data_IF_292878737850
#
_entry.id   IF_292878737850
#
_cell.length_a   1.000
_cell.length_b   1.000
_cell.length_c   1.000
_cell.angle_alpha   90.00
_cell.angle_beta   90.00
_cell.angle_gamma   90.00
#
_symmetry.space_group_name_H-M   'P 1'
#
loop_
_entity.id
_entity.type
_entity.pdbx_description
1 polymer ?
#
# COMPACT_ATOMS: atom_id res chain seq x y z
N UNK A 1 41.89 5.83 1.76
CA UNK A 1 41.92 7.53 2.90
C UNK A 1 40.80 7.99 2.43
N UNK A 2 39.53 7.65 3.11
CA UNK A 2 38.57 8.42 3.05
C UNK A 2 38.72 10.18 3.20
N UNK A 3 38.33 10.82 2.04
CA UNK A 3 38.38 11.97 2.59
C UNK A 3 36.68 12.68 2.23
N UNK A 4 35.75 12.97 3.89
CA UNK A 4 34.87 13.31 3.88
C UNK A 4 34.64 14.52 2.99
N UNK A 5 33.63 14.60 2.12
CA UNK A 5 32.59 15.61 1.20
C UNK A 5 31.49 15.78 2.16
N UNK A 6 32.05 16.42 3.02
CA UNK A 6 31.00 17.21 4.77
C UNK A 6 30.07 17.46 4.13
N UNK A 7 28.88 17.44 4.86
CA UNK A 7 27.56 18.59 5.10
C UNK A 7 26.59 19.05 4.48
N UNK A 8 26.53 19.35 2.81
CA UNK A 8 25.85 19.45 1.99
C UNK A 8 24.49 18.98 1.51
N UNK A 9 24.92 16.95 1.28
CA UNK A 9 24.07 16.22 0.97
C UNK A 9 23.31 15.55 1.97
N UNK A 10 23.57 15.73 3.14
CA UNK A 10 22.70 14.91 4.35
C UNK A 10 21.39 15.67 4.09
N UNK A 11 21.67 17.19 4.55
CA UNK A 11 20.24 18.17 5.04
C UNK A 11 19.48 18.38 3.58
N UNK A 12 19.98 18.75 1.98
CA UNK A 12 18.90 18.63 1.17
C UNK A 12 17.85 17.89 1.28
N UNK A 13 18.39 16.34 1.11
CA UNK A 13 18.12 14.75 0.76
C UNK A 13 16.71 14.43 2.01
N UNK A 14 16.66 15.02 3.13
CA UNK A 14 16.23 15.31 4.29
C UNK A 14 15.04 15.97 3.68
N UNK A 15 15.34 16.90 3.72
CA UNK A 15 14.31 18.00 3.24
C UNK A 15 13.47 17.80 1.85
N UNK A 16 13.66 17.17 0.52
CA UNK A 16 12.79 17.10 -0.12
C UNK A 16 12.07 15.49 0.03
N UNK A 17 12.23 14.69 1.00
CA UNK A 17 11.35 13.53 0.97
C UNK A 17 11.21 13.56 2.81
N UNK A 18 9.93 14.35 2.96
CA UNK A 18 9.55 14.04 4.13
C UNK A 18 8.24 12.24 4.35
N UNK A 19 9.22 10.97 4.59
CA UNK A 19 8.98 10.35 5.12
C UNK A 19 8.93 8.70 4.58
N UNK A 20 9.77 8.67 3.38
CA UNK A 20 10.14 7.44 2.71
C UNK A 20 11.63 7.15 3.39
N UNK A 21 11.65 5.67 3.12
CA UNK A 21 12.87 4.98 3.39
C UNK A 21 13.67 5.42 2.69
N UNK A 22 15.21 5.24 3.19
CA UNK A 22 15.94 5.82 1.90
C UNK A 22 16.58 4.37 0.66
N UNK A 23 16.12 3.41 1.33
CA UNK A 23 16.56 1.96 0.26
C UNK A 23 15.61 1.99 -0.78
N UNK A 24 14.64 2.63 -0.84
CA UNK A 24 13.92 2.90 -2.35
C UNK A 24 14.13 4.16 -3.15
N UNK A 25 15.11 4.76 -2.98
CA UNK A 25 15.37 5.87 -3.51
C UNK A 25 16.59 5.53 -4.36
N UNK A 26 16.66 5.50 -5.49
CA UNK A 26 18.04 5.21 -6.70
C UNK A 26 18.30 6.76 -6.68
N UNK A 27 19.08 7.11 -6.67
CA UNK A 27 20.25 8.56 -6.88
C UNK A 27 21.11 7.57 -8.04
N UNK A 28 20.91 8.46 -9.36
CA UNK A 28 21.68 8.38 -10.51
C UNK A 28 22.54 9.46 -10.87
N UNK A 29 23.88 9.55 -10.51
CA UNK A 29 24.52 10.86 -11.64
C UNK A 29 24.83 10.83 -12.64
N UNK A 30 24.00 11.95 -13.30
CA UNK A 30 23.92 12.01 -15.28
C UNK A 30 25.00 13.29 -15.74
N UNK A 31 25.37 12.98 -16.43
CA UNK A 31 25.71 14.36 -17.26
C UNK A 31 25.13 15.69 -17.14
N UNK A 32 24.03 15.54 -17.17
CA UNK A 32 23.35 16.69 -16.76
C UNK A 32 22.29 17.26 -15.64
N UNK A 33 23.20 16.22 -14.40
CA UNK A 33 23.15 16.57 -13.33
C UNK A 33 22.20 15.15 -12.10
N UNK A 34 22.07 15.29 -11.22
CA UNK A 34 21.44 14.22 -10.29
C UNK A 34 20.13 13.97 -10.67
N UNK A 35 19.75 12.58 -10.95
CA UNK A 35 17.97 12.07 -10.50
C UNK A 35 18.17 11.68 -9.78
N UNK A 36 16.71 11.85 -8.74
CA UNK A 36 16.50 11.06 -8.13
C UNK A 36 15.14 10.23 -8.95
N UNK A 37 15.24 8.75 -8.41
CA UNK A 37 13.97 8.06 -8.37
C UNK A 37 13.43 7.27 -7.56
N UNK A 38 12.46 7.20 -7.51
CA UNK A 38 11.70 6.28 -6.59
C UNK A 38 11.27 4.87 -7.50
N UNK A 39 12.35 4.13 -6.53
CA UNK A 39 11.96 2.58 -7.22
C UNK A 39 10.78 2.07 -6.06
N UNK A 40 9.90 1.05 -6.52
CA UNK A 40 9.07 0.09 -5.76
C UNK A 40 9.05 -0.10 -4.37
N UNK A 41 7.96 1.02 -3.83
CA UNK A 41 7.91 0.91 -2.09
C UNK A 41 7.77 -1.01 -1.56
N UNK A 42 8.66 -1.05 -0.55
CA UNK A 42 8.34 -2.41 0.41
C UNK A 42 7.48 -2.29 1.29
N UNK A 43 6.63 -3.53 1.59
CA UNK A 43 6.05 -3.78 2.94
C UNK A 43 5.90 -2.62 4.06
N UNK A 44 7.51 -3.21 4.27
CA UNK A 44 7.73 -2.42 6.06
C UNK A 44 7.79 -0.90 5.22
N UNK A 45 7.98 -0.21 4.31
CA UNK A 45 7.66 1.45 3.82
C UNK A 45 6.28 1.89 4.02
N UNK A 46 4.90 1.22 3.85
CA UNK A 46 3.72 1.02 3.82
C UNK A 46 3.39 1.24 5.39
N UNK A 47 4.09 0.20 5.97
CA UNK A 47 3.89 0.16 7.54
C UNK A 47 4.86 1.11 8.34
N UNK A 48 6.09 1.66 8.16
CA UNK A 48 6.38 2.76 8.56
C UNK A 48 5.88 4.30 8.04
N UNK A 49 4.97 4.24 7.00
CA UNK A 49 4.20 5.56 6.85
C UNK A 49 3.61 6.04 8.01
N UNK A 50 3.69 6.84 8.21
CA UNK A 50 2.63 7.68 9.12
C UNK A 50 1.04 7.74 8.66
N UNK A 51 0.94 7.39 7.30
CA UNK A 51 0.27 7.22 6.69
C UNK A 51 -0.76 6.17 6.36
N UNK A 52 -0.53 4.72 7.15
CA UNK A 52 -1.54 3.85 7.39
C UNK A 52 -1.62 4.06 8.83
N UNK A 53 -2.94 3.74 8.88
CA UNK A 53 -3.50 4.18 10.43
C UNK A 53 -5.01 2.68 10.45
N UNK A 54 -5.55 3.11 11.42
CA UNK A 54 -6.65 1.67 11.60
C UNK A 54 -6.26 0.69 11.01
N UNK A 55 -4.88 -0.47 11.09
CA UNK A 55 -4.83 -1.80 10.89
C UNK A 55 -5.58 -2.42 11.71
N UNK A 56 -6.21 -3.69 11.46
CA UNK A 56 -7.08 -3.78 11.95
C UNK A 56 -7.54 -5.54 11.22
N UNK A 57 -7.50 -6.54 11.65
CA UNK A 57 -7.91 -8.25 11.58
C UNK A 57 -9.02 -8.49 11.54
N UNK A 58 -9.32 -8.90 10.26
CA UNK A 58 -10.94 -9.69 10.72
C UNK A 58 -11.21 -10.86 10.29
N UNK A 59 -11.18 -11.61 10.51
CA UNK A 59 -12.07 -13.23 10.41
C UNK A 59 -13.45 -13.29 10.02
N UNK A 60 -13.26 -13.73 8.66
CA UNK A 60 -14.56 -14.08 7.36
C UNK A 60 -14.85 -15.49 7.62
N UNK A 61 -15.92 -16.32 7.28
CA UNK A 61 -16.59 -17.06 7.16
C UNK A 61 -16.97 -17.09 5.14
N UNK A 62 -16.49 -17.67 4.69
CA UNK A 62 -17.05 -17.86 3.36
C UNK A 62 -18.41 -18.03 3.09
N UNK A 63 -19.33 -17.10 2.43
CA UNK A 63 -20.32 -18.00 1.83
C UNK A 63 -20.70 -18.32 0.56
N UNK A 64 -21.67 -18.50 0.37
CA UNK A 64 -21.99 -18.78 -1.05
C UNK A 64 -21.57 -18.38 -2.13
N UNK A 65 -21.57 -16.84 -2.20
CA UNK A 65 -20.42 -16.03 -3.34
C UNK A 65 -19.18 -15.61 -2.75
N UNK A 66 -18.76 -16.30 -1.95
CA UNK A 66 -17.89 -16.04 -1.70
C UNK A 66 -17.42 -14.50 -0.15
N UNK A 67 -16.27 -14.11 -0.23
CA UNK A 67 -16.31 -13.37 0.98
C UNK A 67 -17.21 -12.05 0.95
N UNK A 68 -17.46 -11.65 -0.24
CA UNK A 68 -18.53 -10.15 -0.62
C UNK A 68 -17.58 -9.14 -0.68
N UNK A 69 -16.55 -9.35 -1.43
CA UNK A 69 -15.61 -7.90 -1.71
C UNK A 69 -15.21 -7.90 -2.93
N UNK A 70 -14.73 -6.80 -3.81
CA UNK A 70 -14.35 -6.52 -5.14
C UNK A 70 -12.86 -6.42 -4.59
N UNK A 71 -11.67 -6.39 -5.45
CA UNK A 71 -10.26 -5.50 -5.07
C UNK A 71 -9.94 -4.75 -6.45
N UNK A 72 -9.09 -3.81 -6.22
CA UNK A 72 -8.87 -3.17 -7.41
C UNK A 72 -7.02 -3.06 -6.93
N UNK A 73 -6.57 -2.88 -8.07
CA UNK A 73 -4.85 -2.52 -7.97
C UNK A 73 -4.04 -3.54 -8.05
N UNK A 74 -2.65 -3.66 -7.53
CA UNK A 74 -2.08 -4.74 -7.92
C UNK A 74 -0.40 -4.00 -8.40
N UNK A 75 0.51 -4.74 -8.34
CA UNK A 75 1.76 -4.68 -8.78
C UNK A 75 1.79 -3.88 -10.16
N UNK A 76 1.21 -4.59 -11.04
CA UNK A 76 1.18 -4.64 -12.50
C UNK A 76 0.52 -3.10 -12.89
N UNK A 77 -0.20 -2.31 -12.11
CA UNK A 77 -1.00 -0.94 -12.24
C UNK A 77 -0.59 -0.37 -10.92
N UNK A 78 0.96 -0.47 -10.51
CA UNK A 78 1.47 0.48 -9.62
C UNK A 78 0.74 0.77 -8.38
N UNK A 79 -0.57 0.30 -7.95
CA UNK A 79 -1.30 0.66 -7.09
C UNK A 79 -1.26 -0.42 -5.97
N UNK A 80 -1.64 -0.16 -4.81
CA UNK A 80 -2.00 -1.05 -3.80
C UNK A 80 -2.79 -1.79 -3.55
N UNK A 81 -3.07 -2.90 -3.79
CA UNK A 81 -4.78 -4.00 -3.36
C UNK A 81 -5.47 -3.59 -2.45
N UNK A 82 -6.55 -3.21 -3.15
CA UNK A 82 -7.76 -2.08 -2.12
C UNK A 82 -8.90 -2.79 -2.30
N UNK A 83 -9.86 -2.55 -1.64
CA UNK A 83 -11.03 -2.79 -1.31
C UNK A 83 -11.78 -1.63 -2.38
N UNK A 84 -12.28 -2.30 -3.28
CA UNK A 84 -13.24 -1.25 -4.29
C UNK A 84 -14.79 -1.07 -3.84
N UNK A 85 -14.68 -2.71 -3.61
CA UNK A 85 -16.47 -3.00 -3.53
C UNK A 85 -16.94 -3.94 -1.83
N UNK A 86 -17.39 -3.50 -1.25
CA UNK A 86 -18.08 -4.27 0.04
C UNK A 86 -19.36 -4.23 -0.26
N UNK A 87 -20.11 -6.12 -0.51
CA UNK A 87 -21.11 -6.06 -1.39
C UNK A 87 -22.41 -5.77 0.16
N UNK A 88 -23.56 -5.41 -0.54
CA UNK A 88 -23.92 -5.67 0.86
C UNK A 88 -24.98 -7.43 0.76
N UNK A 89 -25.35 -7.61 2.55
CA UNK A 89 -25.49 -8.56 2.78
C UNK A 89 -24.68 -9.75 2.60
N UNK A 90 -23.64 -9.34 2.40
CA UNK A 90 -22.09 -10.21 2.77
C UNK A 90 -21.11 -10.71 3.87
N UNK A 91 -20.84 -11.55 3.85
CA UNK A 91 -19.90 -11.54 5.36
C UNK A 91 -18.98 -10.44 5.30
N UNK A 92 -18.19 -10.02 4.01
CA UNK A 92 -17.75 -8.71 4.73
C UNK A 92 -18.14 -7.62 5.19
N UNK A 93 -19.32 -7.17 4.36
CA UNK A 93 -20.95 -6.04 5.42
C UNK A 93 -20.83 -6.24 6.63
N UNK A 94 -21.35 -7.39 6.44
CA UNK A 94 -22.19 -7.98 7.74
C UNK A 94 -20.73 -7.99 9.30
N UNK A 95 -19.80 -8.01 8.92
CA UNK A 95 -18.33 -7.88 9.70
C UNK A 95 -18.14 -6.54 10.29
N UNK A 96 -18.71 -5.43 9.40
CA UNK A 96 -18.87 -4.45 10.03
C UNK A 96 -17.12 -3.34 10.19
N UNK A 97 -16.35 -4.45 9.87
CA UNK A 97 -15.05 -4.08 9.82
C UNK A 97 -13.95 -3.95 8.62
N UNK A 98 -14.74 -3.99 7.01
CA UNK A 98 -14.37 -3.52 6.06
C UNK A 98 -14.83 -2.70 5.21
N UNK A 99 -14.28 -1.54 5.12
CA UNK A 99 -14.90 -0.78 4.07
C UNK A 99 -13.86 -0.02 2.51
N UNK A 100 -14.83 0.43 2.28
CA UNK A 100 -14.21 0.66 0.36
C UNK A 100 -12.91 1.43 1.19
N UNK A 101 -12.19 1.26 0.12
CA UNK A 101 -10.91 2.11 0.19
C UNK A 101 -10.03 1.56 1.18
N UNK A 102 -10.20 0.55 1.96
CA UNK A 102 -9.21 -0.03 2.97
C UNK A 102 -8.04 -0.73 1.72
N UNK A 103 -7.04 -0.98 2.19
CA UNK A 103 -5.86 -1.22 1.87
C UNK A 103 -5.89 -3.18 2.19
N UNK A 104 -5.50 -3.76 1.39
CA UNK A 104 -5.40 -5.63 1.67
C UNK A 104 -4.14 -5.14 2.00
N UNK A 105 -3.78 -5.81 3.52
CA UNK A 105 -2.28 -6.16 3.97
C UNK A 105 -1.95 -7.33 3.59
N UNK A 106 -2.52 -8.25 4.39
CA UNK A 106 -2.47 -10.02 4.44
C UNK A 106 -3.89 -10.35 4.09
N UNK A 107 -3.54 -11.84 3.65
CA UNK A 107 -4.67 -12.76 3.37
C UNK A 107 -3.94 -14.00 4.25
N UNK A 108 -4.85 -14.58 4.93
CA UNK A 108 -3.95 -15.88 6.48
C UNK A 108 -2.76 -15.40 6.52
N UNK A 109 -2.14 -14.71 6.55
CA UNK A 109 -1.15 -14.23 7.37
C UNK A 109 -0.34 -13.46 6.13
N UNK A 110 -0.27 -14.54 5.13
CA UNK A 110 0.48 -13.90 3.83
C UNK A 110 -0.09 -12.52 3.06
N UNK A 111 1.12 -11.93 2.91
CA UNK A 111 1.23 -10.84 2.72
C UNK A 111 0.92 -10.67 1.03
N UNK A 112 0.05 -9.57 0.92
CA UNK A 112 -0.34 -9.52 -0.66
C UNK A 112 0.38 -8.24 -1.11
N UNK A 113 1.17 -7.34 -0.63
CA UNK A 113 1.92 -6.16 -1.17
C UNK A 113 2.66 -7.49 -2.22
N UNK A 114 3.41 -6.23 -3.35
CA UNK A 114 4.18 -6.53 -4.44
C UNK A 114 3.29 -7.73 -5.08
N UNK A 115 2.09 -8.26 -4.65
CA UNK A 115 1.38 -9.13 -5.42
C UNK A 115 0.85 -8.10 -6.67
N UNK A 116 0.83 -8.95 -8.06
CA UNK A 116 -0.11 -8.40 -8.97
C UNK A 116 -1.53 -8.87 -8.65
N UNK A 117 -2.23 -7.71 -9.32
CA UNK A 117 -3.71 -7.90 -9.13
C UNK A 117 -4.31 -9.38 -8.74
N UNK A 118 -3.83 -10.37 -10.20
CA UNK A 118 -4.50 -11.80 -10.21
C UNK A 118 -3.69 -12.57 -9.26
N UNK A 119 -2.45 -12.84 -8.82
CA UNK A 119 -1.85 -13.15 -7.68
C UNK A 119 -2.55 -12.99 -6.20
N UNK A 120 -3.15 -11.91 -6.09
CA UNK A 120 -4.08 -11.46 -4.89
C UNK A 120 -5.36 -12.19 -4.82
N UNK A 121 -5.73 -11.88 -6.16
CA UNK A 121 -7.33 -12.68 -6.48
C UNK A 121 -6.91 -14.06 -6.23
N UNK A 122 -6.25 -14.62 -6.44
CA UNK A 122 -5.92 -16.12 -6.55
C UNK A 122 -5.60 -16.67 -5.28
N UNK A 123 -5.00 -15.33 -4.23
CA UNK A 123 -4.50 -15.97 -2.68
C UNK A 123 -5.96 -15.77 -1.81
N UNK A 124 -7.02 -14.82 -2.65
CA UNK A 124 -8.51 -14.66 -2.00
C UNK A 124 -9.46 -15.87 -2.36
N UNK A 125 -9.38 -16.73 -3.68
CA UNK A 125 -9.84 -17.58 -3.92
C UNK A 125 -9.73 -18.80 -3.02
N UNK A 126 -8.31 -19.26 -3.23
CA UNK A 126 -7.67 -20.21 -2.60
C UNK A 126 -7.54 -20.26 -1.02
N UNK A 127 -7.94 -19.26 -0.32
CA UNK A 127 -7.74 -19.12 1.38
C UNK A 127 -8.89 -19.90 1.77
N UNK A 128 -9.76 -20.70 1.78
CA UNK A 128 -10.48 -21.82 1.69
C UNK A 128 -11.99 -20.71 2.52
N UNK A 129 -12.79 -21.46 3.62
CA UNK A 129 -13.90 -21.45 4.15
C UNK A 129 -13.38 -20.36 4.92
N UNK A 130 -12.76 -20.62 5.98
CA UNK A 130 -12.30 -19.55 6.99
C UNK A 130 -10.79 -18.99 6.67
N UNK A 131 -10.95 -17.34 6.54
CA UNK A 131 -10.04 -16.24 6.03
C UNK A 131 -9.83 -15.33 7.04
N UNK A 132 -8.78 -14.96 7.35
CA UNK A 132 -8.37 -14.22 8.07
C UNK A 132 -7.70 -12.47 7.20
N UNK A 133 -8.61 -11.92 7.56
CA UNK A 133 -8.24 -10.56 6.20
C UNK A 133 -6.94 -9.85 7.41
N UNK A 134 -5.65 -8.69 7.05
CA UNK A 134 -5.40 -7.73 7.48
C UNK A 134 -5.41 -6.61 7.04
N UNK A 135 -6.30 -5.65 6.83
CA UNK A 135 -7.07 -4.32 5.98
C UNK A 135 -6.11 -2.92 6.91
N UNK A 136 -5.93 -2.27 6.20
CA UNK A 136 -6.00 -0.44 6.67
C UNK A 136 -6.51 0.41 5.96
N UNK A 137 -6.50 1.51 6.79
CA UNK A 137 -6.78 3.16 6.06
C UNK A 137 -5.44 3.69 5.48
N UNK A 138 -5.26 4.27 4.17
CA UNK A 138 -4.57 5.12 3.93
C UNK A 138 -5.26 6.45 4.38
N UNK A 139 -4.29 6.96 5.15
CA UNK A 139 -4.11 8.86 5.21
C UNK A 139 -3.44 9.71 4.57
N UNK A 140 -3.36 11.15 4.51
CA UNK A 140 -2.35 11.26 4.31
C UNK A 140 -1.10 12.33 5.65
N UNK A 141 0.08 12.60 5.63
CA UNK A 141 0.78 13.62 6.27
C UNK A 141 -0.01 14.34 7.28
N UNK A 142 -1.14 15.18 7.21
CA UNK A 142 -1.94 16.29 7.65
C UNK A 142 -3.18 14.87 8.34
N UNK A 143 -2.99 13.83 8.04
CA UNK A 143 -4.37 12.98 9.24
C UNK A 143 -5.87 12.96 8.50
N UNK A 144 -5.65 13.72 6.92
CA UNK A 144 -7.10 13.58 6.17
C UNK A 144 -7.46 12.33 5.48
N UNK A 145 -8.57 11.95 5.45
CA UNK A 145 -8.80 11.26 4.96
C UNK A 145 -8.77 11.80 3.17
N UNK A 146 -7.78 11.31 2.37
CA UNK A 146 -7.88 11.61 1.04
C UNK A 146 -8.91 11.58 0.46
N UNK A 147 -9.83 12.45 -0.34
CA UNK A 147 -10.59 12.72 -1.31
C UNK A 147 -10.96 11.17 -2.35
N UNK A 148 -10.98 10.34 -1.51
CA UNK A 148 -11.78 8.76 -2.25
C UNK A 148 -11.15 8.32 -3.53
N UNK A 149 -10.30 8.80 -3.83
CA UNK A 149 -9.63 8.15 -4.84
C UNK A 149 -8.04 7.80 -4.65
N UNK A 150 -7.86 6.92 -4.69
CA UNK A 150 -6.39 6.43 -4.38
C UNK A 150 -6.04 6.42 -5.74
N UNK A 151 -6.26 6.11 -6.80
CA UNK A 151 -5.46 6.30 -8.00
C UNK A 151 -4.79 7.81 -8.17
N UNK A 152 -5.17 8.82 -7.55
CA UNK A 152 -5.10 10.28 -6.99
C UNK A 152 -3.64 9.86 -6.29
N UNK A 153 -3.84 9.31 -5.52
CA UNK A 153 -2.74 9.52 -4.40
C UNK A 153 -1.46 8.72 -5.05
N UNK A 154 -1.40 8.14 -6.14
CA UNK A 154 0.15 7.42 -6.30
C UNK A 154 0.39 7.84 -7.55
N UNK A 155 -0.15 8.55 -8.37
CA UNK A 155 -0.27 9.79 -10.08
C UNK A 155 0.85 10.90 -8.89
N UNK A 156 0.60 11.29 -7.74
CA UNK A 156 1.74 12.16 -7.56
C UNK A 156 2.90 12.05 -7.30
N UNK A 157 3.70 12.17 -8.96
CA UNK A 157 4.94 12.32 -8.71
C UNK A 157 5.99 11.77 -9.73
N UNK A 158 5.34 11.85 -10.90
CA UNK A 158 6.13 11.45 -11.67
C UNK A 158 5.91 12.50 -13.17
N UNK A 159 7.25 13.68 -13.00
CA UNK A 159 7.12 14.36 -13.78
C UNK A 159 8.57 14.21 -14.44
#
# INVERSE_FOLDING_TARGET
MEREGNFMTGQLFAAVFKGAPLEHVRVEVGREGVRVSRHDMVYEDILATKDIVNRRTVELERGEDGLGIAIQGGLDFKLPISIDTVFDDSPASRSEAIEREDVLLEVNGEVVWGKTHEEAADLLRSAGDNVTLTVAKLVDKDGKKRDGNIQNFFKLNIQ
#
